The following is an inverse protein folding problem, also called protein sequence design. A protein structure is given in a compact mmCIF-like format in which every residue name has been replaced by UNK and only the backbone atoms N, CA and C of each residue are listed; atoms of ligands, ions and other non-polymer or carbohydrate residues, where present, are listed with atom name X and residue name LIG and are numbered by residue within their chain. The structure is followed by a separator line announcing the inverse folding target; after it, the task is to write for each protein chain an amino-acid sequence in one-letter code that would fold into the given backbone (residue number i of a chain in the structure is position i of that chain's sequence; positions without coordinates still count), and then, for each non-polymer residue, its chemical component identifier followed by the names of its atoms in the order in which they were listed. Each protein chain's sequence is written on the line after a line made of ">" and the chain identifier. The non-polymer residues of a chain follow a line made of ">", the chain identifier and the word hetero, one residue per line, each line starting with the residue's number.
data_IF_631122439647
#
_entry.id   IF_631122439647
#
_cell.length_a   1.000
_cell.length_b   1.000
_cell.length_c   1.000
_cell.angle_alpha   90.00
_cell.angle_beta   90.00
_cell.angle_gamma   90.00
#
_symmetry.space_group_name_H-M   'P 1'
#
loop_
_entity.id
_entity.type
_entity.pdbx_description
1 polymer ?
#
# COMPACT_ATOMS: atom_id res chain seq x y z
N UNK A 1 82.01 -11.43 50.96
CA UNK A 1 81.88 -10.32 49.59
C UNK A 1 82.95 -9.45 49.13
N UNK A 2 83.53 -9.50 48.09
CA UNK A 2 84.72 -8.29 48.42
C UNK A 2 84.51 -7.95 47.30
N UNK A 3 84.55 -6.62 46.85
CA UNK A 3 85.21 -5.65 45.63
C UNK A 3 86.41 -5.95 45.32
N UNK A 4 86.95 -6.64 44.14
CA UNK A 4 87.45 -6.85 43.52
C UNK A 4 88.35 -5.90 42.53
N UNK A 5 87.41 -5.13 41.94
CA UNK A 5 87.37 -4.38 40.71
C UNK A 5 86.86 -3.18 40.56
N UNK A 6 87.49 -2.18 39.91
CA UNK A 6 86.51 -0.99 40.25
C UNK A 6 87.08 -0.50 38.48
N UNK A 7 85.80 -0.43 37.55
CA UNK A 7 86.38 0.03 35.83
C UNK A 7 85.34 1.14 35.71
N UNK A 8 86.26 2.41 35.41
CA UNK A 8 85.83 3.76 35.87
C UNK A 8 85.74 4.27 33.80
N UNK A 9 85.09 4.84 33.21
CA UNK A 9 85.50 5.22 31.58
C UNK A 9 84.13 6.20 31.42
N UNK A 10 84.27 7.64 31.53
CA UNK A 10 83.91 8.80 30.95
C UNK A 10 83.43 9.53 32.47
N UNK A 11 83.90 9.16 33.85
CA UNK A 11 83.19 8.98 35.01
C UNK A 11 83.72 10.13 35.94
N UNK A 12 83.21 11.32 35.67
CA UNK A 12 83.59 12.94 36.13
C UNK A 12 84.88 13.18 36.22
N UNK A 13 86.05 12.64 36.33
CA UNK A 13 87.34 13.47 35.85
C UNK A 13 88.48 12.59 35.30
N UNK A 14 88.05 10.90 34.97
CA UNK A 14 88.47 9.70 34.59
C UNK A 14 87.82 9.83 32.92
N UNK A 15 88.38 10.94 32.31
CA UNK A 15 87.85 10.20 30.41
C UNK A 15 88.17 8.95 29.92
N UNK A 16 89.15 8.60 30.13
CA UNK A 16 89.95 7.21 29.67
C UNK A 16 89.25 6.05 30.60
N UNK A 17 89.23 5.11 30.08
CA UNK A 17 89.27 3.61 30.90
C UNK A 17 90.42 3.75 32.21
N UNK A 18 89.74 3.27 33.38
CA UNK A 18 90.36 3.12 34.52
C UNK A 18 90.50 1.90 34.81
N UNK A 19 90.81 1.13 35.38
CA UNK A 19 90.87 -0.16 35.79
C UNK A 19 91.40 -0.13 37.47
N UNK A 20 90.86 -0.17 38.49
CA UNK A 20 91.42 0.16 39.94
C UNK A 20 90.94 -1.42 40.52
N UNK A 21 92.14 -2.28 40.63
CA UNK A 21 92.12 -3.26 41.40
C UNK A 21 92.21 -2.93 42.77
N UNK A 22 91.24 -4.36 43.55
CA UNK A 22 91.17 -3.73 45.43
C UNK A 22 91.84 -5.53 45.92
N UNK A 23 92.87 -5.08 46.93
CA UNK A 23 93.26 -6.44 47.32
C UNK A 23 92.29 -6.69 48.74
N UNK A 24 92.65 -7.59 49.18
CA UNK A 24 91.61 -8.05 50.64
C UNK A 24 92.39 -7.05 51.74
N UNK A 25 91.75 -6.72 52.64
CA UNK A 25 92.39 -5.56 53.47
C UNK A 25 92.07 -4.03 53.64
N UNK A 26 93.16 -3.51 54.06
CA UNK A 26 92.95 -1.58 53.81
C UNK A 26 93.77 -0.94 52.47
N UNK A 27 93.22 -0.69 51.62
CA UNK A 27 93.50 -0.37 50.49
C UNK A 27 93.28 1.45 50.55
N UNK A 28 94.72 2.25 50.36
CA UNK A 28 94.37 3.55 50.83
C UNK A 28 94.72 4.24 48.96
N UNK A 29 93.91 5.23 48.97
CA UNK A 29 93.58 6.18 48.25
C UNK A 29 94.28 7.55 47.89
N UNK A 30 95.77 7.79 47.92
CA UNK A 30 96.65 8.78 47.76
C UNK A 30 96.22 9.82 46.47
N UNK A 31 96.31 11.09 47.08
CA UNK A 31 97.38 11.90 45.81
C UNK A 31 96.42 13.32 46.01
N UNK A 32 97.10 14.48 45.28
CA UNK A 32 96.93 16.18 45.76
C UNK A 32 95.40 16.18 45.30
N UNK A 33 94.77 17.48 46.24
CA UNK A 33 93.67 17.69 46.30
C UNK A 33 92.91 18.42 44.46
N UNK A 34 92.38 17.57 44.72
CA UNK A 34 91.82 17.76 43.04
C UNK A 34 91.64 16.44 41.85
N UNK A 35 92.68 15.73 42.83
CA UNK A 35 93.20 14.63 41.24
C UNK A 35 91.80 13.41 41.11
N UNK A 36 90.86 14.01 42.01
CA UNK A 36 89.32 13.32 41.40
C UNK A 36 89.34 11.62 42.85
N UNK A 37 89.99 11.72 43.85
CA UNK A 37 90.12 10.50 45.32
C UNK A 37 88.73 10.47 45.24
N UNK A 38 88.08 11.39 45.37
CA UNK A 38 86.65 11.03 45.67
C UNK A 38 85.79 10.88 44.81
N UNK A 39 86.22 11.36 43.69
CA UNK A 39 84.91 10.72 42.45
C UNK A 39 84.79 8.85 42.93
N UNK A 40 85.96 8.28 43.50
CA UNK A 40 86.00 6.70 43.41
C UNK A 40 84.92 6.11 43.97
N UNK A 41 84.64 7.20 45.32
CA UNK A 41 83.74 6.74 46.58
C UNK A 41 82.26 7.34 45.73
N UNK A 42 82.55 8.07 44.88
CA UNK A 42 80.71 8.48 44.28
C UNK A 42 80.83 7.62 42.87
N UNK A 43 81.93 7.24 42.61
CA UNK A 43 82.10 5.77 41.18
C UNK A 43 80.98 4.67 41.82
N UNK A 44 81.42 4.23 42.83
CA UNK A 44 80.82 3.10 43.62
C UNK A 44 79.36 3.22 43.97
N UNK A 45 79.09 4.23 45.34
CA UNK A 45 77.75 4.44 45.32
C UNK A 45 76.99 5.04 44.13
N UNK A 46 77.06 5.65 42.76
CA UNK A 46 76.63 5.54 41.57
C UNK A 46 76.37 4.05 41.38
N UNK A 47 76.78 3.53 41.09
CA UNK A 47 76.90 1.98 40.06
C UNK A 47 75.96 0.97 41.30
N UNK A 48 76.43 1.49 42.45
CA UNK A 48 75.01 0.59 43.31
C UNK A 48 73.55 1.53 43.63
N UNK A 49 73.67 2.04 42.39
CA UNK A 49 71.81 2.69 42.39
C UNK A 49 71.55 4.02 42.69
N UNK A 50 72.70 4.72 43.76
CA UNK A 50 72.26 6.26 44.06
C UNK A 50 71.23 6.86 42.98
N UNK A 51 70.41 7.98 43.13
CA UNK A 51 69.83 8.60 41.96
C UNK A 51 70.20 9.97 42.51
N UNK A 52 70.56 10.91 43.37
CA UNK A 52 70.63 12.14 43.68
C UNK A 52 71.98 12.46 43.35
N UNK A 53 71.98 13.32 42.41
CA UNK A 53 72.94 13.97 41.81
C UNK A 53 73.72 14.86 42.74
N UNK A 54 73.23 15.08 43.78
CA UNK A 54 73.51 16.34 44.82
C UNK A 54 74.34 15.58 46.24
N UNK A 55 73.73 14.09 45.91
CA UNK A 55 74.71 13.32 46.60
C UNK A 55 76.11 12.89 46.04
N UNK A 56 75.84 12.76 44.90
CA UNK A 56 77.27 12.21 44.42
C UNK A 56 77.87 13.39 43.76
N UNK A 57 77.83 14.81 44.52
CA UNK A 57 78.60 16.05 44.27
C UNK A 57 78.71 16.77 43.29
N UNK A 58 77.23 16.63 41.82
CA UNK A 58 76.64 17.20 40.98
C UNK A 58 75.32 17.69 41.42
N UNK A 59 75.11 18.91 40.34
CA UNK A 59 73.95 19.57 39.87
C UNK A 59 72.59 18.76 39.52
N UNK A 60 73.68 18.27 38.32
CA UNK A 60 72.21 17.33 37.49
C UNK A 60 73.23 16.00 37.35
N UNK A 61 72.12 14.87 36.93
CA UNK A 61 72.95 13.68 36.59
C UNK A 61 73.53 13.83 35.52
N UNK A 62 74.00 14.62 34.29
CA UNK A 62 74.38 14.46 33.38
C UNK A 62 75.92 15.24 33.90
N UNK A 63 76.28 15.93 34.92
CA UNK A 63 77.60 16.39 35.24
C UNK A 63 78.55 15.17 35.74
N UNK A 64 77.62 13.59 35.66
CA UNK A 64 78.78 12.63 35.97
C UNK A 64 79.49 12.01 35.03
N UNK A 65 78.78 12.88 33.76
CA UNK A 65 79.79 12.41 32.30
C UNK A 65 80.96 13.40 32.36
N UNK A 66 81.95 12.61 31.67
CA UNK A 66 83.51 13.93 31.58
C UNK A 66 82.78 14.76 30.64
N UNK A 67 83.03 15.97 31.31
CA UNK A 67 82.26 17.55 30.54
C UNK A 67 83.55 18.12 29.99
N UNK A 68 84.87 17.50 29.37
CA UNK A 68 86.11 17.55 28.92
C UNK A 68 86.85 18.51 29.65
N UNK A 69 88.33 18.81 28.90
CA UNK A 69 88.83 20.04 29.18
C UNK A 69 89.75 20.60 28.21
N UNK A 70 90.51 21.32 28.58
CA UNK A 70 91.54 22.21 27.14
C UNK A 70 92.33 21.00 26.26
N UNK A 71 92.44 19.61 26.55
CA UNK A 71 93.05 18.83 26.40
C UNK A 71 92.27 17.69 25.48
N UNK A 72 91.18 18.02 25.98
CA UNK A 72 89.73 16.36 26.05
C UNK A 72 89.00 17.13 25.76
N UNK A 73 88.01 16.11 24.35
CA UNK A 73 86.77 16.50 24.41
C UNK A 73 85.51 15.68 25.42
N UNK A 74 84.69 16.56 25.19
CA UNK A 74 83.03 16.30 26.14
C UNK A 74 83.25 14.75 25.76
N UNK A 75 82.64 13.54 26.79
CA UNK A 75 82.08 12.55 26.50
C UNK A 75 80.67 12.43 26.67
N UNK A 76 79.99 11.07 25.85
CA UNK A 76 78.76 11.12 25.43
C UNK A 76 77.90 10.33 26.57
N UNK A 77 78.93 9.26 27.33
CA UNK A 77 78.27 8.11 28.00
C UNK A 77 79.63 8.20 29.81
N UNK A 78 79.20 8.12 30.43
CA UNK A 78 80.00 7.52 31.27
C UNK A 78 79.36 6.22 32.24
N UNK A 79 80.69 5.53 32.02
CA UNK A 79 80.25 4.02 32.85
C UNK A 79 81.33 3.68 34.11
N UNK A 80 80.30 3.24 34.75
CA UNK A 80 81.39 2.17 36.04
C UNK A 80 80.86 0.64 35.92
N UNK A 81 81.70 0.24 35.99
CA UNK A 81 81.61 -1.32 36.42
C UNK A 81 81.96 -1.85 38.09
N UNK A 82 81.82 -2.42 38.68
CA UNK A 82 82.34 -2.81 39.77
C UNK A 82 82.11 -4.25 39.59
N UNK A 83 82.66 -4.78 40.31
CA UNK A 83 83.15 -6.72 40.35
C UNK A 83 83.62 -6.85 41.36
N UNK A 84 82.56 -7.82 42.08
CA UNK A 84 82.45 -8.72 43.65
C UNK A 84 82.33 -9.67 43.67
N UNK A 85 83.36 -10.28 44.25
CA UNK A 85 83.64 -11.95 44.35
C UNK A 85 82.90 -12.10 45.77
N UNK A 86 82.20 -13.25 45.16
CA UNK A 86 81.81 -14.01 46.36
C UNK A 86 82.62 -14.97 47.08
N UNK A 87 82.78 -14.47 48.73
CA UNK A 87 83.68 -15.30 49.44
C UNK A 87 82.48 -16.42 50.57
N UNK A 88 81.46 -16.01 50.96
CA UNK A 88 80.41 -16.71 51.80
C UNK A 88 78.81 -16.81 51.70
N UNK A 89 78.25 -16.30 50.50
CA UNK A 89 76.79 -17.05 50.45
C UNK A 89 76.29 -15.55 50.96
N UNK A 90 76.76 -14.62 51.12
CA UNK A 90 76.07 -12.80 51.44
C UNK A 90 75.44 -12.65 50.20
N UNK A 91 75.35 -12.86 48.88
CA UNK A 91 74.76 -12.67 47.50
C UNK A 91 73.94 -13.71 47.35
N UNK A 92 72.54 -13.71 47.14
CA UNK A 92 71.42 -14.27 46.46
C UNK A 92 71.84 -14.93 45.05
N UNK A 93 73.28 -15.55 44.39
CA UNK A 93 73.47 -15.30 43.20
C UNK A 93 74.33 -17.00 42.78
N UNK A 94 74.08 -17.52 42.03
CA UNK A 94 75.12 -18.76 41.79
C UNK A 94 76.22 -18.50 41.39
N UNK A 95 76.51 -17.62 40.90
CA UNK A 95 77.92 -16.55 40.43
C UNK A 95 78.75 -16.56 41.25
N UNK A 96 80.36 -16.97 41.22
CA UNK A 96 81.34 -16.96 41.78
C UNK A 96 81.73 -15.35 41.50
N UNK A 97 81.36 -14.31 40.66
CA UNK A 97 81.68 -13.09 40.33
C UNK A 97 80.41 -12.66 40.15
N UNK A 98 80.15 -11.18 40.47
CA UNK A 98 78.74 -10.46 40.43
C UNK A 98 80.14 -8.87 39.66
N UNK A 99 79.42 -9.13 38.54
CA UNK A 99 79.82 -7.63 37.59
C UNK A 99 78.66 -6.58 37.58
N UNK A 100 78.64 -5.49 38.69
CA UNK A 100 77.59 -4.34 38.62
C UNK A 100 78.01 -3.56 37.39
N UNK A 101 77.58 -3.36 36.48
CA UNK A 101 77.61 -2.22 35.34
C UNK A 101 76.49 -1.28 35.58
N UNK A 102 76.65 0.05 35.49
CA UNK A 102 75.83 1.12 35.52
C UNK A 102 76.26 2.42 34.30
N UNK A 103 75.33 2.57 33.44
CA UNK A 103 75.78 3.39 32.02
C UNK A 103 74.99 4.69 32.26
N UNK A 104 75.17 5.85 32.11
CA UNK A 104 74.50 7.37 31.74
C UNK A 104 74.82 7.72 30.31
N UNK A 105 74.06 8.06 29.45
CA UNK A 105 73.79 8.81 28.14
C UNK A 105 73.53 10.10 28.51
N UNK A 106 74.02 11.50 27.49
CA UNK A 106 74.02 12.21 27.58
C UNK A 106 72.24 12.69 27.40
N UNK A 107 71.65 11.83 26.81
CA UNK A 107 70.25 11.67 26.43
C UNK A 107 69.92 11.65 27.90
N UNK A 108 70.04 11.21 28.96
CA UNK A 108 69.22 11.21 30.36
C UNK A 108 69.14 10.03 30.12
N UNK A 109 69.48 9.04 29.97
CA UNK A 109 69.03 7.64 29.82
C UNK A 109 69.89 6.56 30.77
N UNK A 110 69.48 6.05 31.42
CA UNK A 110 70.89 4.87 32.52
C UNK A 110 70.13 3.54 32.01
N UNK A 111 71.61 3.35 32.10
CA UNK A 111 71.28 1.20 31.67
C UNK A 111 71.79 0.83 32.95
N UNK A 112 71.66 -0.26 33.66
CA UNK A 112 72.10 -1.19 34.82
C UNK A 112 72.13 -2.40 33.76
N UNK A 113 73.51 -3.12 34.28
CA UNK A 113 73.85 -4.34 33.51
C UNK A 113 73.97 -5.30 35.10
N UNK A 114 73.82 -6.53 34.68
CA UNK A 114 74.79 -7.68 35.85
C UNK A 114 74.99 -8.71 34.70
N UNK A 115 76.48 -9.24 34.91
CA UNK A 115 77.12 -9.77 34.59
C UNK A 115 76.95 -9.28 32.95
N UNK A 116 77.09 -8.31 32.84
CA UNK A 116 76.81 -7.64 31.21
C UNK A 116 74.98 -8.02 30.63
N UNK A 117 74.33 -8.65 31.10
CA UNK A 117 72.96 -8.82 30.71
C UNK A 117 72.09 -7.46 31.34
N UNK A 118 71.41 -6.75 30.45
CA UNK A 118 70.70 -5.92 30.93
C UNK A 118 69.43 -5.91 32.13
N UNK A 119 69.42 -5.11 33.07
CA UNK A 119 68.55 -5.46 34.39
C UNK A 119 67.71 -4.01 34.61
N UNK A 120 67.06 -4.58 35.68
CA UNK A 120 66.06 -3.24 36.23
C UNK A 120 67.15 -2.46 37.58
N UNK A 121 66.92 -1.77 37.95
CA UNK A 121 67.63 -0.86 39.49
C UNK A 121 67.09 -1.74 40.44
N UNK A 122 66.01 -1.98 40.57
CA UNK A 122 65.33 -3.00 41.53
C UNK A 122 65.96 -3.78 41.85
N UNK A 123 66.36 -4.75 40.32
CA UNK A 123 67.05 -6.11 40.40
C UNK A 123 69.15 -5.83 41.08
N UNK A 124 69.14 -4.74 41.60
CA UNK A 124 70.94 -4.31 41.63
C UNK A 124 70.18 -4.53 43.26
N UNK A 125 69.41 -3.68 42.97
CA UNK A 125 68.78 -2.75 45.15
C UNK A 125 68.44 -4.30 45.73
N UNK A 126 67.70 -5.10 44.97
CA UNK A 126 67.23 -6.41 45.86
C UNK A 126 68.79 -7.18 45.95
N UNK A 127 69.44 -7.89 45.02
CA UNK A 127 70.74 -7.91 44.82
C UNK A 127 71.52 -7.61 46.35
N UNK A 128 71.47 -6.45 46.70
CA UNK A 128 72.59 -5.82 47.80
C UNK A 128 71.97 -5.40 49.18
N UNK A 129 70.42 -5.74 49.09
CA UNK A 129 69.30 -5.10 49.87
C UNK A 129 69.82 -6.04 51.62
N UNK A 130 70.33 -7.05 51.76
CA UNK A 130 70.84 -8.02 52.87
C UNK A 130 72.24 -7.93 53.31
N UNK A 131 73.17 -7.56 52.02
CA UNK A 131 74.48 -6.66 52.40
C UNK A 131 74.84 -5.35 53.21
N UNK A 132 74.44 -4.47 53.24
CA UNK A 132 74.60 -3.24 53.69
C UNK A 132 74.96 -2.35 52.53
N UNK A 133 74.80 -2.61 51.49
CA UNK A 133 75.59 -2.14 50.53
C UNK A 133 73.87 -1.40 49.27
N UNK A 134 72.65 -1.73 49.40
CA UNK A 134 71.51 -1.13 48.98
C UNK A 134 71.31 0.37 49.47
N UNK A 135 70.67 1.04 48.58
CA UNK A 135 70.39 2.22 49.14
C UNK A 135 71.05 3.09 49.92
N UNK A 136 71.15 3.80 50.89
CA UNK A 136 72.08 4.87 51.24
C UNK A 136 73.24 3.73 52.25
N UNK A 137 74.08 3.24 52.00
CA UNK A 137 75.32 1.82 52.34
C UNK A 137 75.75 2.75 53.59
N UNK A 138 75.43 2.32 54.76
CA UNK A 138 76.09 2.56 56.06
C UNK A 138 77.66 2.53 55.98
N UNK A 139 77.66 1.76 55.46
CA UNK A 139 79.09 1.17 54.87
C UNK A 139 80.17 2.13 54.13
N UNK A 140 79.37 3.12 53.36
CA UNK A 140 79.88 4.16 53.13
C UNK A 140 80.00 5.98 53.77
N UNK A 141 80.99 5.90 53.92
CA UNK A 141 81.06 7.13 54.97
C UNK A 141 81.54 8.40 54.43
N UNK A 142 80.76 9.09 54.03
CA UNK A 142 81.41 10.56 53.26
C UNK A 142 82.05 11.49 54.89
N UNK A 143 82.13 12.52 53.84
CA UNK A 143 82.65 13.63 54.76
C UNK A 143 81.44 15.13 54.89
N UNK A 144 81.25 14.66 56.39
CA UNK A 144 80.60 15.19 57.10
C UNK A 144 79.35 13.92 57.57
N UNK A 145 79.42 12.90 57.03
CA UNK A 145 78.22 11.61 57.36
C UNK A 145 77.88 11.44 58.84
N UNK A 146 79.62 11.78 59.36
CA UNK A 146 79.68 11.34 60.97
C UNK A 146 78.77 12.22 61.45
N UNK A 147 78.99 13.51 61.43
CA UNK A 147 78.27 14.51 61.83
C UNK A 147 76.86 14.64 61.50
N UNK A 148 75.78 13.89 60.46
CA UNK A 148 74.54 13.64 60.26
C UNK A 148 73.99 12.09 61.45
N UNK A 149 74.72 11.21 61.22
CA UNK A 149 74.47 10.18 62.04
C UNK A 149 74.49 10.83 63.45
N UNK A 150 75.67 11.11 64.23
CA UNK A 150 75.00 11.86 65.52
C UNK A 150 74.10 12.86 65.77
N UNK A 151 73.98 13.44 64.59
CA UNK A 151 72.48 14.93 65.17
C UNK A 151 71.54 14.58 64.90
N UNK A 152 71.38 13.13 64.00
CA UNK A 152 70.16 12.26 63.29
C UNK A 152 69.29 12.53 64.81
N UNK A 153 68.19 12.49 64.34
CA UNK A 153 66.33 12.37 65.49
C UNK A 153 66.56 10.98 65.10
N UNK A 154 66.12 10.10 66.36
CA UNK A 154 65.52 9.32 66.55
C UNK A 154 64.56 8.39 65.64
N UNK A 155 63.91 8.64 64.95
CA UNK A 155 63.32 8.16 63.75
C UNK A 155 64.52 8.12 62.79
N UNK A 156 65.17 8.62 62.48
CA UNK A 156 65.91 8.86 61.36
C UNK A 156 67.17 7.55 61.89
N UNK A 157 67.70 7.33 63.02
CA UNK A 157 68.90 7.06 63.43
C UNK A 157 68.28 5.17 63.45
N UNK A 158 66.56 5.11 63.99
CA UNK A 158 66.32 3.83 63.92
C UNK A 158 66.65 3.35 62.26
N UNK A 159 66.08 3.88 61.54
CA UNK A 159 66.12 3.12 59.62
C UNK A 159 68.00 2.95 59.80
N UNK A 160 68.89 3.14 60.18
CA UNK A 160 70.26 2.91 60.05
C UNK A 160 70.25 1.66 61.21
N UNK A 161 69.41 1.07 62.12
CA UNK A 161 69.56 0.41 63.52
C UNK A 161 68.29 -0.86 62.33
N UNK A 162 67.74 -0.69 62.01
CA UNK A 162 67.02 -1.97 61.29
C UNK A 162 67.24 -2.27 60.04
N UNK A 163 67.96 -1.42 59.11
CA UNK A 163 69.38 -1.83 58.32
C UNK A 163 69.88 -2.84 58.81
N UNK A 164 70.87 -2.17 60.07
CA UNK A 164 72.12 -3.22 60.70
C UNK A 164 71.57 -4.42 61.34
N UNK A 165 70.39 -4.62 61.28
CA UNK A 165 69.81 -5.84 61.81
C UNK A 165 69.00 -6.56 61.17
N UNK A 166 69.59 -6.29 59.53
CA UNK A 166 68.74 -6.71 58.63
C UNK A 166 67.36 -7.35 58.15
N UNK A 167 66.62 -6.48 59.00
CA UNK A 167 65.25 -6.62 58.61
C UNK A 167 64.52 -5.82 57.69
N UNK A 168 65.12 -5.13 57.17
CA UNK A 168 64.32 -4.02 56.17
C UNK A 168 64.33 -4.85 55.07
N UNK A 169 64.46 -5.37 54.51
CA UNK A 169 63.94 -6.46 53.54
C UNK A 169 62.44 -6.65 53.73
N UNK A 170 62.08 -7.79 54.79
CA UNK A 170 60.97 -8.37 55.34
C UNK A 170 59.92 -7.15 55.65
N UNK A 171 60.29 -6.00 56.17
CA UNK A 171 59.52 -4.71 56.32
C UNK A 171 59.34 -4.01 55.24
N UNK A 172 59.99 -4.26 54.70
CA UNK A 172 59.43 -3.80 52.77
C UNK A 172 58.88 -4.95 51.71
N UNK A 173 58.82 -6.06 52.14
CA UNK A 173 57.91 -7.21 51.60
C UNK A 173 56.61 -7.19 52.25
N UNK A 174 56.44 -6.49 53.61
CA UNK A 174 55.38 -6.33 54.47
C UNK A 174 54.29 -5.57 54.01
N UNK A 175 54.76 -3.74 54.17
CA UNK A 175 54.31 -3.40 53.48
C UNK A 175 53.87 -3.11 51.94
N UNK A 176 54.47 -3.45 50.70
CA UNK A 176 53.86 -4.00 49.49
C UNK A 176 53.33 -5.02 49.66
N UNK A 177 52.80 -6.14 50.25
CA UNK A 177 51.76 -7.17 50.44
C UNK A 177 50.84 -6.30 50.87
N UNK A 178 50.97 -5.42 51.94
CA UNK A 178 49.78 -4.73 52.49
C UNK A 178 49.12 -4.13 51.36
N UNK A 179 49.77 -3.02 50.34
CA UNK A 179 49.60 -2.17 49.99
C UNK A 179 48.61 -2.43 48.97
N UNK A 180 48.82 -4.03 48.21
CA UNK A 180 48.51 -5.10 47.70
C UNK A 180 47.48 -5.57 47.67
N UNK A 181 46.72 -5.91 49.25
CA UNK A 181 46.05 -6.22 49.82
C UNK A 181 44.84 -5.50 50.11
N UNK A 182 45.51 -3.69 50.17
CA UNK A 182 44.08 -2.98 50.39
C UNK A 182 43.89 -2.40 48.46
N UNK A 183 44.84 -2.47 48.01
CA UNK A 183 44.41 -2.52 47.04
C UNK A 183 43.33 -3.38 46.42
N UNK A 184 43.42 -4.55 46.50
CA UNK A 184 42.57 -5.59 46.11
C UNK A 184 41.54 -5.24 46.81
N UNK A 185 41.09 -5.57 47.92
CA UNK A 185 39.86 -5.42 48.47
C UNK A 185 38.81 -3.84 47.65
N UNK A 186 39.44 -3.04 47.76
CA UNK A 186 38.93 -1.71 46.69
C UNK A 186 38.41 -2.63 45.62
N UNK A 187 39.49 -3.18 44.83
CA UNK A 187 38.63 -3.98 43.35
C UNK A 187 37.54 -4.88 43.74
N UNK A 188 37.22 -5.60 45.59
CA UNK A 188 36.65 -6.46 45.62
C UNK A 188 35.42 -5.68 45.70
N UNK A 189 34.86 -3.92 46.10
CA UNK A 189 34.01 -3.54 46.45
C UNK A 189 33.75 -3.10 45.50
N UNK A 190 33.89 -2.56 44.10
CA UNK A 190 33.73 -2.31 43.15
C UNK A 190 32.68 -3.00 42.34
N UNK A 191 33.65 -4.69 42.24
CA UNK A 191 32.84 -5.88 41.79
C UNK A 191 31.38 -6.47 42.58
N UNK A 192 31.15 -5.77 43.69
CA UNK A 192 30.11 -6.02 44.38
C UNK A 192 29.21 -4.81 44.08
N UNK A 193 29.41 -3.79 43.53
CA UNK A 193 28.83 -2.50 43.13
C UNK A 193 28.26 -3.16 42.14
N UNK A 194 29.37 -3.83 41.44
CA UNK A 194 28.63 -3.85 39.68
C UNK A 194 27.76 -5.11 39.52
N UNK A 195 28.07 -6.18 40.47
CA UNK A 195 27.04 -7.15 40.64
C UNK A 195 25.23 -6.85 41.28
N UNK A 196 25.42 -5.85 42.12
CA UNK A 196 24.21 -5.46 42.34
C UNK A 196 23.57 -4.85 41.11
N UNK A 197 24.09 -3.29 40.27
CA UNK A 197 23.68 -2.99 39.05
C UNK A 197 22.72 -4.16 38.29
N UNK A 198 24.00 -4.92 37.66
CA UNK A 198 23.13 -6.12 36.96
C UNK A 198 22.30 -7.06 37.65
N UNK A 199 22.07 -7.19 39.00
CA UNK A 199 21.02 -8.04 39.35
C UNK A 199 19.71 -6.79 39.19
N UNK A 200 19.55 -5.23 39.28
CA UNK A 200 18.70 -4.64 39.10
C UNK A 200 18.24 -4.52 37.62
N UNK A 201 19.19 -4.55 36.90
CA UNK A 201 18.71 -4.71 35.48
C UNK A 201 18.26 -5.88 35.19
N UNK A 202 19.06 -6.85 35.15
CA UNK A 202 18.20 -8.55 35.35
C UNK A 202 17.05 -8.44 36.08
N UNK A 203 16.71 -7.83 37.04
CA UNK A 203 15.67 -7.81 37.57
C UNK A 203 14.38 -6.79 36.47
N UNK A 204 14.31 -5.68 35.97
CA UNK A 204 13.70 -5.19 35.25
C UNK A 204 13.53 -5.77 33.96
N UNK A 205 14.67 -5.95 33.45
CA UNK A 205 14.27 -7.21 31.72
C UNK A 205 13.71 -8.17 32.67
N UNK A 206 13.57 -8.91 33.30
CA UNK A 206 12.48 -10.22 34.19
C UNK A 206 11.23 -9.76 33.91
N UNK A 207 10.78 -8.57 34.41
CA UNK A 207 9.28 -8.04 34.40
C UNK A 207 9.16 -7.58 32.81
N UNK A 208 9.97 -7.04 32.31
CA UNK A 208 9.51 -6.56 30.54
C UNK A 208 9.38 -7.85 30.47
N UNK A 209 9.86 -9.30 30.52
CA UNK A 209 9.94 -10.15 29.32
C UNK A 209 8.63 -11.07 29.71
N UNK A 210 8.27 -11.05 31.30
CA UNK A 210 7.18 -11.87 31.42
C UNK A 210 5.61 -10.85 31.44
N UNK A 211 5.83 -9.34 30.70
CA UNK A 211 4.63 -9.01 30.37
C UNK A 211 4.53 -8.89 28.58
N UNK A 212 5.89 -8.90 28.23
CA UNK A 212 5.68 -9.00 26.83
C UNK A 212 5.33 -10.70 26.23
N UNK A 213 5.14 -11.87 27.72
CA UNK A 213 5.17 -13.20 26.98
C UNK A 213 3.19 -13.10 27.36
N UNK A 214 3.07 -12.32 28.51
CA UNK A 214 1.36 -11.97 28.57
C UNK A 214 0.68 -11.43 27.85
N UNK A 215 1.56 -10.58 27.32
CA UNK A 215 0.65 -9.36 26.19
C UNK A 215 0.59 -10.55 24.82
N UNK A 216 1.34 -11.27 24.23
CA UNK A 216 1.44 -12.18 23.66
C UNK A 216 0.39 -13.52 23.63
N UNK A 217 0.43 -13.95 24.73
CA UNK A 217 -0.57 -14.58 24.70
C UNK A 217 -2.59 -13.81 24.69
N UNK A 218 -2.08 -12.71 25.27
CA UNK A 218 -3.39 -11.98 25.26
C UNK A 218 -3.58 -11.88 24.06
N UNK A 219 -2.92 -11.35 23.27
CA UNK A 219 -3.04 -10.59 21.91
C UNK A 219 -3.68 -11.97 20.42
N UNK A 220 -2.58 -13.45 20.79
CA UNK A 220 -3.83 -14.64 20.48
C UNK A 220 -4.66 -15.13 20.84
N UNK A 221 -5.40 -14.48 22.19
CA UNK A 221 -6.44 -14.69 22.63
C UNK A 221 -7.45 -13.56 21.68
N UNK A 222 -6.96 -12.48 21.56
CA UNK A 222 -8.11 -11.64 21.26
C UNK A 222 -8.54 -12.00 19.74
N UNK A 223 -7.12 -12.17 19.12
CA UNK A 223 -7.17 -12.77 17.34
C UNK A 223 -7.84 -13.86 17.22
N UNK A 224 -7.74 -15.03 17.81
CA UNK A 224 -9.02 -16.07 18.09
C UNK A 224 -10.64 -15.34 18.51
N UNK A 225 -10.41 -14.91 19.19
CA UNK A 225 -12.00 -13.84 19.65
C UNK A 225 -12.48 -13.28 18.53
N UNK A 226 -12.12 -12.45 17.73
CA UNK A 226 -11.69 -11.23 16.65
C UNK A 226 -12.40 -12.60 15.74
N UNK A 227 -11.44 -13.74 15.40
CA UNK A 227 -12.13 -14.07 14.01
C UNK A 227 -13.38 -14.70 14.69
N UNK A 228 -13.51 -15.68 15.87
CA UNK A 228 -14.62 -16.04 15.95
C UNK A 228 -15.93 -15.06 15.97
N UNK A 229 -15.84 -14.22 16.31
CA UNK A 229 -17.07 -12.98 16.31
C UNK A 229 -17.40 -13.21 14.52
N UNK A 230 -16.12 -12.41 13.67
CA UNK A 230 -16.15 -12.56 12.30
C UNK A 230 -16.88 -13.51 11.72
N UNK A 231 -16.67 -14.89 12.09
CA UNK A 231 -17.20 -16.07 11.85
C UNK A 231 -18.49 -16.56 11.84
N UNK A 232 -19.11 -15.69 12.87
CA UNK A 232 -20.44 -16.16 13.70
C UNK A 232 -21.28 -14.90 12.40
N UNK A 233 -20.75 -13.61 12.32
CA UNK A 233 -21.57 -12.83 11.71
C UNK A 233 -21.67 -13.15 10.12
N UNK A 234 -20.41 -14.29 9.54
CA UNK A 234 -20.19 -13.77 8.36
C UNK A 234 -21.43 -15.88 8.22
N UNK A 235 -21.62 -16.50 9.03
CA UNK A 235 -22.68 -17.79 9.35
C UNK A 235 -23.86 -17.20 9.15
N UNK A 236 -24.14 -15.95 9.81
CA UNK A 236 -25.32 -15.30 9.55
C UNK A 236 -25.83 -14.63 8.67
N UNK A 237 -25.23 -13.79 8.07
CA UNK A 237 -25.04 -12.95 6.95
C UNK A 237 -25.67 -14.78 5.82
N UNK A 238 -24.69 -15.25 5.87
CA UNK A 238 -25.00 -16.18 4.79
C UNK A 238 -25.68 -17.28 4.78
N UNK A 239 -26.47 -17.31 5.66
CA UNK A 239 -28.02 -17.84 6.57
C UNK A 239 -28.94 -17.11 5.23
N UNK A 240 -28.96 -15.60 6.43
CA UNK A 240 -30.53 -14.74 5.57
C UNK A 240 -29.88 -14.56 4.33
N UNK A 241 -29.03 -14.97 3.45
CA UNK A 241 -28.79 -14.79 1.93
C UNK A 241 -29.37 -16.01 1.11
N UNK A 242 -29.06 -17.22 1.84
CA UNK A 242 -29.60 -18.64 1.29
C UNK A 242 -31.19 -18.10 1.70
N UNK A 243 -31.86 -17.74 2.53
CA UNK A 243 -32.99 -17.41 2.79
C UNK A 243 -33.75 -16.27 1.69
N UNK A 244 -33.07 -15.19 1.33
CA UNK A 244 -33.35 -14.37 -0.12
C UNK A 244 -33.37 -15.52 -1.22
N UNK A 245 -32.30 -15.59 -1.64
CA UNK A 245 -32.35 -16.75 -2.82
C UNK A 245 -33.44 -17.73 -2.87
N UNK A 246 -33.61 -18.23 -1.61
CA UNK A 246 -34.71 -19.48 -1.86
C UNK A 246 -36.43 -18.65 -1.61
N UNK A 247 -36.35 -17.37 -1.57
CA UNK A 247 -37.73 -16.85 -1.78
C UNK A 247 -37.24 -16.17 -3.40
N UNK A 248 -36.69 -16.05 -4.11
CA UNK A 248 -36.32 -15.49 -5.16
C UNK A 248 -36.72 -16.16 -6.36
N UNK A 249 -36.39 -17.56 -6.16
CA UNK A 249 -36.46 -18.87 -6.74
C UNK A 249 -38.42 -18.46 -7.08
N UNK A 250 -38.95 -19.28 -6.41
CA UNK A 250 -40.34 -18.81 -6.13
C UNK A 250 -41.04 -17.40 -6.98
N UNK A 251 -40.20 -16.74 -7.21
CA UNK A 251 -41.16 -15.19 -6.81
C UNK A 251 -40.54 -14.95 -8.81
N UNK A 252 -39.45 -16.01 -9.33
CA UNK A 252 -38.91 -15.68 -10.51
C UNK A 252 -40.01 -16.74 -11.41
N UNK A 253 -40.30 -17.70 -10.84
CA UNK A 253 -41.17 -18.91 -11.31
C UNK A 253 -42.58 -17.93 -11.16
N UNK A 254 -43.37 -17.56 -11.03
CA UNK A 254 -44.27 -16.55 -10.44
C UNK A 254 -44.45 -15.66 -11.55
N UNK A 255 -43.25 -14.96 -11.67
CA UNK A 255 -43.35 -13.64 -12.36
C UNK A 255 -43.27 -14.12 -14.35
N UNK A 256 -42.03 -15.44 -14.36
CA UNK A 256 -42.36 -15.59 -15.70
C UNK A 256 -43.72 -16.69 -16.17
N UNK A 257 -44.64 -16.89 -15.28
CA UNK A 257 -45.91 -17.54 -15.64
C UNK A 257 -47.00 -16.79 -15.91
N UNK A 258 -46.81 -15.23 -15.37
CA UNK A 258 -47.72 -13.93 -15.26
C UNK A 258 -47.12 -13.91 -16.61
N UNK A 259 -46.25 -14.06 -17.13
CA UNK A 259 -45.75 -13.40 -18.64
C UNK A 259 -46.00 -13.60 -19.83
N UNK A 260 -45.87 -15.54 -19.45
CA UNK A 260 -46.37 -16.57 -20.41
C UNK A 260 -48.04 -16.16 -19.95
N UNK A 261 -48.71 -15.87 -19.21
CA UNK A 261 -50.05 -15.52 -19.10
C UNK A 261 -50.37 -14.34 -20.03
N UNK A 262 -49.88 -13.54 -19.74
CA UNK A 262 -49.94 -11.96 -20.71
C UNK A 262 -49.93 -12.25 -22.51
N UNK A 263 -48.35 -13.13 -22.30
CA UNK A 263 -48.50 -13.19 -23.80
C UNK A 263 -49.34 -14.13 -24.55
N UNK A 264 -50.23 -15.08 -23.80
CA UNK A 264 -51.31 -15.49 -24.14
C UNK A 264 -52.35 -15.40 -23.98
N UNK A 265 -52.74 -14.38 -23.14
CA UNK A 265 -54.01 -12.82 -23.75
C UNK A 265 -53.67 -12.36 -24.97
N UNK A 266 -52.56 -11.61 -25.34
CA UNK A 266 -52.19 -11.02 -26.22
C UNK A 266 -52.38 -11.47 -27.60
N UNK A 267 -52.20 -12.77 -27.40
CA UNK A 267 -52.38 -13.78 -28.59
C UNK A 267 -53.84 -14.07 -28.96
N UNK A 268 -54.99 -13.99 -28.34
CA UNK A 268 -55.95 -14.05 -27.81
C UNK A 268 -56.54 -12.90 -27.99
N UNK A 269 -56.21 -11.75 -27.70
CA UNK A 269 -56.66 -10.12 -28.52
C UNK A 269 -56.35 -10.05 -29.62
N UNK A 270 -55.45 -10.27 -30.01
CA UNK A 270 -55.22 -10.14 -31.70
C UNK A 270 -55.83 -11.30 -32.38
N UNK A 271 -56.10 -12.70 -32.08
CA UNK A 271 -56.76 -13.50 -32.69
C UNK A 271 -58.85 -12.92 -32.74
N UNK A 272 -58.93 -12.70 -31.83
CA UNK A 272 -60.36 -11.38 -31.23
C UNK A 272 -60.12 -10.21 -32.31
N UNK A 273 -59.20 -9.41 -32.69
CA UNK A 273 -59.75 -8.20 -33.36
C UNK A 273 -58.90 -8.76 -34.89
N UNK A 274 -58.66 -9.94 -34.94
CA UNK A 274 -58.75 -10.53 -36.95
C UNK A 274 -60.08 -10.80 -36.78
N UNK A 275 -60.51 -11.59 -36.12
CA UNK A 275 -62.13 -12.05 -36.15
C UNK A 275 -62.92 -10.71 -36.33
N UNK A 276 -62.74 -9.55 -35.61
CA UNK A 276 -63.61 -8.45 -35.87
C UNK A 276 -63.21 -8.00 -37.13
N UNK A 277 -62.32 -7.91 -37.54
CA UNK A 277 -61.84 -7.35 -38.80
C UNK A 277 -62.34 -7.98 -40.17
N UNK A 278 -62.46 -9.10 -39.78
CA UNK A 278 -63.41 -10.18 -40.93
C UNK A 278 -64.77 -10.18 -40.89
N UNK A 279 -65.40 -10.05 -39.53
CA UNK A 279 -66.84 -9.41 -39.66
C UNK A 279 -66.77 -8.45 -40.57
N UNK A 280 -66.45 -7.59 -39.76
CA UNK A 280 -66.38 -5.56 -40.19
C UNK A 280 -66.38 -5.94 -42.00
N UNK A 281 -65.77 -6.89 -42.66
CA UNK A 281 -65.55 -6.77 -43.91
C UNK A 281 -66.51 -7.41 -44.81
N UNK A 282 -67.22 -8.72 -44.01
CA UNK A 282 -68.51 -8.93 -43.82
C UNK A 282 -69.66 -8.36 -44.10
N UNK A 283 -70.15 -7.59 -42.88
CA UNK A 283 -70.71 -6.30 -42.73
C UNK A 283 -70.72 -5.03 -43.95
N UNK A 284 -69.78 -5.14 -44.25
CA UNK A 284 -69.45 -3.59 -45.54
C UNK A 284 -69.43 -4.69 -46.75
N UNK A 285 -69.36 -5.99 -46.97
CA UNK A 285 -69.75 -6.24 -48.71
C UNK A 285 -71.06 -6.54 -48.16
N UNK A 286 -71.84 -6.95 -47.11
CA UNK A 286 -73.41 -7.27 -46.77
C UNK A 286 -74.28 -5.50 -47.14
N UNK A 287 -73.87 -4.79 -46.81
CA UNK A 287 -73.85 -3.27 -46.98
C UNK A 287 -74.12 -3.07 -48.88
N UNK A 288 -72.66 -2.74 -49.33
CA UNK A 288 -72.69 -2.73 -50.48
C UNK A 288 -73.38 -3.98 -51.25
N UNK A 289 -74.00 -5.15 -51.33
CA UNK A 289 -74.49 -5.96 -51.95
C UNK A 289 -76.34 -5.25 -51.42
N UNK A 290 -76.48 -5.07 -50.55
CA UNK A 290 -78.14 -4.36 -49.80
C UNK A 290 -78.18 -3.51 -50.80
N UNK A 291 -76.96 -2.33 -51.28
CA UNK A 291 -77.25 -1.15 -51.78
C UNK A 291 -77.41 -1.60 -53.57
N UNK A 292 -76.84 -2.57 -53.97
CA UNK A 292 -77.26 -2.94 -55.18
C UNK A 292 -78.56 -3.29 -55.17
N UNK A 293 -78.99 -4.38 -54.32
CA UNK A 293 -80.49 -4.48 -54.60
C UNK A 293 -81.44 -3.78 -54.47
N UNK A 294 -81.20 -2.86 -53.40
CA UNK A 294 -81.90 -1.26 -53.36
C UNK A 294 -82.10 -0.69 -54.86
N UNK A 295 -80.78 -0.57 -55.36
CA UNK A 295 -80.81 0.01 -56.84
C UNK A 295 -81.09 -0.64 -57.71
N UNK A 296 -81.48 -2.26 -57.90
CA UNK A 296 -82.33 -2.84 -58.79
C UNK A 296 -83.70 -2.49 -58.28
N UNK A 297 -84.16 -2.42 -57.06
CA UNK A 297 -85.46 -2.27 -56.63
C UNK A 297 -85.91 -1.33 -57.32
N UNK A 298 -85.05 0.00 -57.24
CA UNK A 298 -85.63 1.62 -57.31
C UNK A 298 -85.87 1.65 -59.03
N UNK A 299 -84.56 1.25 -59.82
CA UNK A 299 -85.19 0.86 -61.20
C UNK A 299 -85.87 -0.09 -61.39
N UNK A 300 -86.68 -1.04 -61.20
CA UNK A 300 -87.50 -2.03 -61.29
C UNK A 300 -89.19 -1.43 -60.99
N UNK A 301 -88.96 -0.46 -59.73
CA UNK A 301 -90.17 0.72 -59.56
C UNK A 301 -89.87 1.69 -60.28
N UNK A 302 -88.94 2.04 -60.82
CA UNK A 302 -89.14 2.77 -61.97
C UNK A 302 -89.93 2.71 -63.43
N UNK A 303 -89.47 1.42 -63.74
CA UNK A 303 -89.42 0.79 -65.07
C UNK A 303 -91.64 0.05 -64.85
N UNK A 304 -91.62 -0.16 -63.61
CA UNK A 304 -93.00 -0.48 -63.08
C UNK A 304 -94.27 0.76 -63.40
N UNK A 305 -93.30 1.81 -62.81
CA UNK A 305 -94.04 3.21 -63.09
C UNK A 305 -94.17 3.78 -64.15
N UNK A 306 -93.14 3.30 -65.01
CA UNK A 306 -93.23 3.59 -66.64
C UNK A 306 -94.56 2.80 -67.36
N UNK A 307 -94.29 1.50 -67.03
CA UNK A 307 -95.42 0.65 -67.82
C UNK A 307 -96.64 1.06 -67.55
N UNK A 308 -96.66 1.58 -66.60
CA UNK A 308 -98.29 1.35 -65.92
C UNK A 308 -98.98 2.90 -66.59
N UNK A 309 -98.05 3.90 -66.09
CA UNK A 309 -98.27 4.98 -67.44
C UNK A 309 -98.38 4.64 -69.01
N UNK A 310 -97.62 3.40 -69.34
CA UNK A 310 -97.76 3.20 -71.09
C UNK A 310 -99.88 2.49 -70.61
N UNK A 311 -99.57 1.64 -69.41
CA UNK A 311 -100.93 1.10 -69.65
C UNK A 311 -102.19 1.88 -69.45
N UNK A 312 -102.08 3.04 -68.57
CA UNK A 312 -103.03 4.17 -68.99
C UNK A 312 -103.53 4.88 -69.42
N UNK A 313 -102.37 5.71 -70.84
CA UNK A 313 -102.57 6.30 -71.64
C UNK A 313 -102.86 4.81 -73.00
N UNK A 314 -103.11 3.05 -73.16
CA UNK A 314 -103.20 2.60 -73.67
C UNK A 314 -105.04 2.39 -73.30
N UNK A 315 -105.46 2.48 -72.35
CA UNK A 315 -106.73 2.07 -71.93
C UNK A 315 -107.48 3.48 -72.15
N UNK A 316 -106.64 4.77 -71.83
CA UNK A 316 -107.45 6.20 -72.63
C UNK A 316 -107.78 5.83 -73.81
N UNK A 317 -106.59 5.61 -74.53
CA UNK A 317 -106.97 4.78 -76.21
C UNK A 317 -107.79 3.59 -76.56
N UNK A 318 -108.32 3.32 -75.99
CA UNK A 318 -109.29 1.67 -75.77
C UNK A 318 -110.48 3.01 -75.62
N UNK A 319 -110.71 3.78 -74.64
CA UNK A 319 -112.00 3.80 -74.19
C UNK A 319 -112.28 5.20 -75.55
N UNK A 320 -111.28 5.84 -76.33
CA UNK A 320 -111.62 7.33 -77.52
C UNK A 320 -112.20 6.22 -78.33
N UNK A 321 -111.16 4.99 -78.55
CA UNK A 321 -112.13 4.21 -79.95
C UNK A 321 -113.39 3.65 -79.54
N UNK A 322 -113.84 3.23 -78.68
CA UNK A 322 -114.91 2.99 -78.06
C UNK A 322 -115.97 3.69 -78.15
N UNK A 323 -115.86 5.24 -77.86
CA UNK A 323 -117.21 6.64 -78.05
C UNK A 323 -116.93 6.28 -79.27
N UNK A 324 -115.85 6.22 -80.50
CA UNK A 324 -115.83 6.59 -82.16
C UNK A 324 -116.72 5.50 -82.70
N UNK A 325 -116.68 4.46 -82.11
CA UNK A 325 -117.64 3.10 -82.48
C UNK A 325 -119.09 3.49 -82.12
N UNK A 326 -119.28 3.96 -80.98
CA UNK A 326 -120.48 4.27 -80.42
C UNK A 326 -121.04 5.59 -81.81
N UNK A 327 -120.50 6.40 -81.73
CA UNK A 327 -120.78 7.34 -82.81
C UNK A 327 -121.14 7.13 -84.55
N UNK A 328 -120.26 6.10 -84.83
CA UNK A 328 -120.18 5.62 -85.86
C UNK A 328 -121.75 4.62 -86.42
N UNK A 329 -122.51 3.78 -85.37
CA UNK A 329 -123.48 3.14 -85.00
C UNK A 329 -124.53 4.02 -85.41
N UNK A 330 -124.72 4.91 -84.12
CA UNK A 330 -125.87 5.84 -84.26
C UNK A 330 -126.28 6.75 -85.26
N UNK A 331 -124.79 7.14 -86.55
CA UNK A 331 -124.46 7.66 -87.42
C UNK A 331 -125.42 6.66 -88.79
N UNK A 332 -125.06 5.24 -88.86
CA UNK A 332 -125.76 4.28 -89.49
C UNK A 332 -127.26 4.35 -89.52
N UNK A 333 -127.83 3.89 -88.00
CA UNK A 333 -129.49 4.02 -87.57
C UNK A 333 -129.98 5.41 -88.23
N UNK A 334 -129.17 6.10 -88.17
CA UNK A 334 -130.21 7.99 -88.60
C UNK A 334 -130.19 7.63 -90.78
N UNK A 335 -129.16 6.62 -91.29
CA UNK A 335 -128.65 6.75 -92.69
C UNK A 335 -129.98 5.78 -93.04
N UNK A 336 -130.53 4.67 -91.94
CA UNK A 336 -131.44 3.79 -93.06
C UNK A 336 -132.76 3.84 -92.71
N UNK A 337 -133.05 4.96 -91.81
CA UNK A 337 -134.50 5.58 -91.31
C UNK A 337 -135.03 6.79 -92.71
N UNK A 338 -133.96 7.10 -92.84
CA UNK A 338 -134.25 8.28 -94.21
C UNK A 338 -134.63 7.44 -95.53
N UNK A 339 -133.95 6.40 -96.07
CA UNK A 339 -133.96 5.14 -96.97
C UNK A 339 -135.80 5.14 -97.23
N UNK A 340 -136.15 3.94 -95.58
CA UNK A 340 -137.00 3.71 -95.57
C UNK A 340 -138.86 4.96 -95.71
N UNK A 341 -138.26 6.63 -95.73
CA UNK A 341 -139.12 7.07 -95.71
C UNK A 341 -139.28 7.84 -97.16
N UNK A 342 -138.35 7.77 -97.73
CA UNK A 342 -138.21 8.16 -99.39
C UNK A 342 -139.19 6.96 -100.13
N UNK A 343 -139.02 5.43 -100.03
CA UNK A 343 -139.50 4.68 -100.79
C UNK A 343 -140.66 4.61 -100.23
N UNK A 344 -141.61 5.30 -99.18
CA UNK A 344 -142.73 5.07 -98.81
C UNK A 344 -143.28 5.95 -99.72
N UNK A 345 -142.77 6.95 -100.11
CA UNK A 345 -143.16 8.62 -100.78
C UNK A 345 -143.30 8.19 -102.31
N UNK A 346 -142.06 7.41 -102.60
CA UNK A 346 -142.46 6.90 -104.18
C UNK A 346 -142.88 6.25 -104.25
N UNK A 347 -143.82 5.03 -103.86
CA UNK A 347 -145.16 4.60 -104.06
C UNK A 347 -146.41 5.37 -104.06
N UNK A 348 -146.54 6.43 -103.28
CA UNK A 348 -147.85 6.96 -103.17
C UNK A 348 -147.85 7.96 -104.34
N UNK A 349 -146.47 8.52 -105.21
CA UNK A 349 -146.76 8.70 -106.45
C UNK A 349 -147.14 8.53 -107.23
N UNK A 350 -146.81 7.39 -107.41
CA UNK A 350 -147.18 6.52 -108.27
C UNK A 350 -148.64 5.46 -108.71
N UNK A 351 -149.21 6.43 -106.92
CA UNK A 351 -151.06 5.71 -107.95
C UNK A 351 -151.96 7.06 -108.00
N UNK A 352 -151.13 8.53 -107.84
CA UNK A 352 -151.76 9.31 -108.12
C UNK A 352 -151.75 9.55 -109.49
N UNK A 353 -150.67 9.14 -110.42
CA UNK A 353 -150.24 9.15 -111.84
C UNK A 353 -151.32 8.45 -112.23
N UNK A 354 -151.61 7.69 -111.99
CA UNK A 354 -152.40 6.15 -112.68
C UNK A 354 -153.98 6.47 -112.70
N UNK A 355 -154.70 7.70 -111.27
CA UNK A 355 -155.86 8.60 -111.40
C UNK A 355 -156.06 9.47 -112.46
N UNK A 356 -155.43 10.31 -112.77
CA UNK A 356 -155.40 11.45 -113.88
C UNK A 356 -155.06 10.98 -115.29
N UNK A 357 -154.81 9.52 -115.66
CA UNK A 357 -154.60 9.50 -117.15
C UNK A 357 -156.17 8.78 -117.50
N UNK A 358 -156.76 7.86 -115.76
CA UNK A 358 -158.50 7.23 -115.95
C UNK A 358 -158.66 9.07 -116.22
N UNK A 359 -159.08 10.15 -115.83
CA UNK A 359 -159.66 11.33 -116.45
C UNK A 359 -159.84 11.97 -117.70
N UNK A 360 -158.13 11.80 -118.22
CA UNK A 360 -158.57 12.49 -119.57
C UNK A 360 -158.67 11.86 -120.44
N UNK A 361 -159.05 10.32 -120.25
CA UNK A 361 -159.77 10.10 -121.90
C UNK A 361 -161.24 9.76 -121.38
N UNK A 362 -162.08 10.53 -120.26
CA UNK A 362 -163.21 10.54 -120.23
C UNK A 362 -163.87 11.93 -120.62
N UNK A 363 -162.49 13.27 -120.46
CA UNK A 363 -162.68 14.36 -120.91
C UNK A 363 -162.80 14.45 -122.44
N UNK A 364 -161.69 13.86 -123.07
CA UNK A 364 -162.30 13.59 -124.77
C UNK A 364 -162.86 12.75 -125.00
N UNK A 365 -163.98 12.25 -124.28
CA UNK A 365 -165.16 11.72 -124.85
C UNK A 365 -166.25 12.72 -125.10
N UNK A 366 -166.19 13.68 -123.75
CA UNK A 366 -167.15 14.81 -123.61
C UNK A 366 -167.09 16.05 -124.25
N UNK A 367 -165.71 16.15 -124.99
CA UNK A 367 -165.65 17.02 -125.92
C UNK A 367 -165.96 17.16 -127.50
N UNK A 368 -166.21 16.03 -127.67
CA UNK A 368 -166.52 15.74 -129.35
C UNK A 368 -168.04 15.63 -129.84
N UNK A 369 -169.01 15.58 -128.10
CA UNK A 369 -170.07 15.48 -127.56
C UNK A 369 -170.67 16.98 -127.87
N UNK A 370 -169.45 17.85 -127.48
CA UNK A 370 -169.97 18.98 -127.54
C UNK A 370 -169.90 19.91 -128.88
N UNK A 371 -168.98 19.54 -129.81
CA UNK A 371 -168.73 19.92 -130.91
C UNK A 371 -169.84 19.61 -131.93
N UNK A 372 -170.55 18.76 -131.76
CA UNK A 372 -171.61 18.42 -132.50
C UNK A 372 -173.35 19.03 -132.24
N UNK A 373 -172.97 20.23 -131.00
CA UNK A 373 -174.31 20.62 -130.34
C UNK A 373 -174.00 22.12 -130.33
N UNK A 374 -172.82 22.86 -130.75
CA UNK A 374 -172.38 24.12 -131.68
C UNK A 374 -173.36 24.05 -132.71
N UNK A 375 -174.44 23.75 -133.10
CA UNK A 375 -174.76 23.80 -134.06
C UNK A 375 -175.09 25.37 -134.08
N UNK A 376 -175.74 25.99 -135.40
CA UNK A 376 -176.40 27.01 -135.61
C UNK A 376 -176.99 27.76 -134.88
N UNK A 377 -176.08 28.38 -133.85
CA UNK A 377 -177.20 29.64 -133.25
C UNK A 377 -176.75 30.88 -133.36
N UNK A 378 -175.72 31.21 -134.30
CA UNK A 378 -175.26 32.35 -135.35
C UNK A 378 -175.02 32.28 -137.05
N UNK A 379 -175.96 32.12 -137.52
CA UNK A 379 -176.00 32.30 -139.15
C UNK A 379 -176.64 33.76 -139.14
N UNK A 380 -176.41 34.77 -139.71
CA UNK A 380 -176.58 36.00 -140.31
C UNK A 380 -175.63 36.49 -141.38
#
# INVERSE_FOLDING_TARGET
>A
MHLTKISLFGFKSFADKVDLSFEPGVTGVVGPNGCGKSNVSDAIRWALGEQSAKLLRGDRMDDLIFAGNGRRKPLGLAEVSLTFTRNDGALPTEYEEVNVTRRLYRSGESEYLLNKVPCRLRDITDLFIDTGLAGEPYALIEQGSIGSVVNARPADRRVLIEEAAGIMKYKTKRRAAGNKLESTEQNLLRIRDVIAEVERQRNSLKRQANKAERYRQLDIRATELKLFLKYREHAALWQELQGILGRLGPEQQLLTGIRAGIGSTEAALEERRLQALTEERAVAAAQEALFDVRGRIDRDEAELRNLTQQMEDAERRKAEHEAALTSLGQTAQRLLASIQEATTTAAEQERDVASLEGKLEADARAMRETEAILTAAVTA
#
